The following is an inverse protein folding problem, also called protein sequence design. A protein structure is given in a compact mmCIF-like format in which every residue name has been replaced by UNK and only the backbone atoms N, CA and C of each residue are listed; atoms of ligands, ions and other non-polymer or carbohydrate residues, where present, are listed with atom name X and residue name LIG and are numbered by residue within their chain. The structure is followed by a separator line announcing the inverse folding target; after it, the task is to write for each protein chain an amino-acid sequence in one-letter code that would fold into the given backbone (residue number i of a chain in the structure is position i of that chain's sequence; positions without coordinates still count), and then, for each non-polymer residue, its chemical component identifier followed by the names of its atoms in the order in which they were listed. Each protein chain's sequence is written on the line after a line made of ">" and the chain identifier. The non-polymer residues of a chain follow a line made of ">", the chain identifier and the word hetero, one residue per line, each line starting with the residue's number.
data_IF_971844814368
#
_entry.id   IF_971844814368
#
_cell.length_a   1.000
_cell.length_b   1.000
_cell.length_c   1.000
_cell.angle_alpha   90.00
_cell.angle_beta   90.00
_cell.angle_gamma   90.00
#
_symmetry.space_group_name_H-M   'P 1'
#
loop_
_entity.id
_entity.type
_entity.pdbx_description
1 polymer ?
#
# COMPACT_ATOMS: atom_id res chain seq x y z
N UNK A 1 -16.62 -17.78 -0.72
CA UNK A 1 -15.61 -18.91 -1.01
C UNK A 1 -15.58 -19.48 0.20
N UNK A 2 -16.13 -21.45 -0.08
CA UNK A 2 -16.55 -22.32 1.27
C UNK A 2 -15.41 -23.63 0.95
N UNK A 3 -14.17 -23.61 1.85
CA UNK A 3 -13.49 -24.55 1.49
C UNK A 3 -13.50 -25.23 3.38
N UNK A 4 -14.55 -26.15 3.26
CA UNK A 4 -14.93 -26.83 4.76
C UNK A 4 -13.33 -27.99 5.06
N UNK A 5 -12.03 -28.21 4.56
CA UNK A 5 -11.50 -28.62 4.57
C UNK A 5 -9.94 -28.24 4.43
N UNK A 6 -10.07 -27.20 4.30
CA UNK A 6 -8.54 -26.28 3.79
C UNK A 6 -7.94 -25.86 5.34
N UNK A 7 -6.61 -25.91 5.16
CA UNK A 7 -5.85 -25.87 6.89
C UNK A 7 -4.38 -25.27 5.81
N UNK A 8 -3.96 -23.85 6.93
CA UNK A 8 -2.77 -23.86 6.84
C UNK A 8 -1.89 -22.93 7.24
N UNK A 9 -0.58 -23.29 7.52
CA UNK A 9 0.27 -22.92 8.89
C UNK A 9 0.82 -21.08 8.49
N UNK A 10 0.55 -21.06 7.37
CA UNK A 10 1.10 -19.61 6.89
C UNK A 10 0.18 -18.01 6.92
N UNK A 11 -0.11 -17.69 8.43
CA UNK A 11 -1.11 -16.69 8.42
C UNK A 11 -1.06 -15.81 7.31
N UNK A 12 -2.71 -15.29 6.99
CA UNK A 12 -3.26 -13.74 5.97
C UNK A 12 -2.83 -13.09 5.94
N UNK A 13 -2.41 -12.30 5.02
CA UNK A 13 -2.17 -10.78 5.11
C UNK A 13 -3.43 -10.02 6.48
N UNK A 14 -4.45 -10.32 6.32
CA UNK A 14 -5.05 -9.97 7.35
C UNK A 14 -4.66 -9.88 8.49
N UNK A 15 -4.25 -10.77 9.40
CA UNK A 15 -3.34 -11.26 10.49
C UNK A 15 -2.21 -9.41 10.45
N UNK A 16 -1.97 -9.28 9.64
CA UNK A 16 -1.32 -8.30 10.09
C UNK A 16 -1.90 -6.77 9.61
N UNK A 17 -3.15 -6.73 10.17
CA UNK A 17 -3.75 -5.25 10.17
C UNK A 17 -4.02 -4.92 11.82
N UNK A 18 -4.08 -5.53 12.85
CA UNK A 18 -4.05 -5.54 14.41
C UNK A 18 -2.33 -4.63 13.97
N UNK A 19 -1.30 -5.11 13.81
CA UNK A 19 -0.31 -4.00 13.99
C UNK A 19 -0.04 -3.16 13.11
N UNK A 20 -0.58 -3.14 12.17
CA UNK A 20 -0.59 -1.38 10.91
C UNK A 20 -1.23 -0.70 12.37
N UNK A 21 -2.81 -1.11 12.79
CA UNK A 21 -3.86 -0.58 13.26
C UNK A 21 -3.16 0.56 14.28
N UNK A 22 -2.72 -0.45 15.48
CA UNK A 22 -2.01 -0.17 16.69
C UNK A 22 -0.37 0.65 16.32
N UNK A 23 -0.04 0.68 15.38
CA UNK A 23 1.01 1.31 14.98
C UNK A 23 0.58 2.75 14.37
N UNK A 24 -0.79 3.22 13.91
CA UNK A 24 -0.80 4.32 13.50
C UNK A 24 -1.44 4.77 14.66
N UNK A 25 -2.36 4.01 15.69
CA UNK A 25 -3.10 4.45 17.03
C UNK A 25 -1.26 5.33 17.69
N UNK A 26 -0.71 4.53 17.53
CA UNK A 26 0.80 4.90 18.49
C UNK A 26 1.33 6.64 18.05
N UNK A 27 1.51 6.55 16.74
CA UNK A 27 1.66 7.66 16.02
C UNK A 27 0.78 9.07 15.42
N UNK A 28 -1.08 8.12 15.80
CA UNK A 28 -2.06 9.26 16.23
C UNK A 28 -2.23 9.97 14.28
N UNK A 29 -1.92 8.62 14.22
CA UNK A 29 -2.38 9.18 12.34
C UNK A 29 -3.87 8.31 12.29
N UNK A 30 -4.97 9.39 12.37
CA UNK A 30 -6.51 9.64 11.83
C UNK A 30 -6.64 9.34 10.71
N UNK A 31 -6.15 10.03 9.76
CA UNK A 31 -6.43 9.62 8.24
C UNK A 31 -5.66 9.50 7.48
N UNK A 32 -6.32 8.37 7.20
CA UNK A 32 -5.98 7.51 5.97
C UNK A 32 -6.01 7.44 4.23
N UNK A 33 -5.37 7.38 3.50
CA UNK A 33 -5.69 7.01 2.16
C UNK A 33 -4.99 5.71 1.80
N UNK A 34 -5.63 4.51 0.98
CA UNK A 34 -5.32 3.17 0.41
C UNK A 34 -5.15 3.25 -1.02
N UNK A 35 -4.58 2.32 -1.57
CA UNK A 35 -4.60 2.00 -3.13
C UNK A 35 -4.08 0.14 -3.19
N UNK A 36 -4.43 -0.09 -3.73
CA UNK A 36 -4.57 -1.74 -4.27
C UNK A 36 -4.98 -2.52 -5.80
N UNK A 37 -3.97 -3.23 -5.51
CA UNK A 37 -4.15 -4.26 -6.74
C UNK A 37 -5.46 -4.97 -7.28
N UNK A 38 -5.80 -4.84 -8.26
CA UNK A 38 -7.58 -5.03 -8.45
C UNK A 38 -7.38 -6.63 -8.98
N UNK A 39 -7.18 -7.82 -7.74
CA UNK A 39 -6.95 -8.69 -8.18
C UNK A 39 -7.44 -9.83 -6.24
N UNK A 40 -8.10 -10.65 -6.69
CA UNK A 40 -8.40 -11.36 -5.07
C UNK A 40 -7.79 -11.19 -4.18
N UNK A 41 -6.69 -11.88 -4.82
CA UNK A 41 -5.10 -11.49 -2.96
C UNK A 41 -5.12 -10.27 -2.54
N UNK A 42 -5.11 -8.99 -2.99
CA UNK A 42 -5.24 -8.15 -2.72
C UNK A 42 -6.22 -7.33 -2.06
N UNK A 43 -7.55 -7.73 -3.52
CA UNK A 43 -8.44 -6.71 -2.83
C UNK A 43 -9.35 -7.13 -1.90
N UNK A 44 -9.45 -8.61 -1.27
CA UNK A 44 -9.88 -9.23 -0.31
C UNK A 44 -9.29 -8.77 1.02
N UNK A 45 -8.04 -8.77 0.99
CA UNK A 45 -7.12 -8.47 1.69
C UNK A 45 -7.57 -6.95 2.47
N UNK A 46 -7.38 -5.83 1.57
CA UNK A 46 -7.77 -4.44 1.32
C UNK A 46 -8.75 -4.01 1.89
N UNK A 47 -10.28 -4.70 1.53
CA UNK A 47 -11.63 -4.28 1.83
C UNK A 47 -11.66 -5.40 3.35
N UNK A 48 -10.59 -6.11 3.87
CA UNK A 48 -11.25 -6.84 5.07
C UNK A 48 -10.25 -5.14 5.93
N UNK A 49 -9.33 -4.97 5.41
CA UNK A 49 -8.47 -3.71 6.20
C UNK A 49 -9.28 -2.14 6.15
N UNK A 50 -9.87 -2.28 5.20
CA UNK A 50 -10.97 -1.13 5.50
C UNK A 50 -12.31 -1.25 6.28
N UNK A 51 -12.96 -2.54 6.87
CA UNK A 51 -13.45 -2.65 7.57
C UNK A 51 -13.06 -2.50 8.63
N UNK A 52 -11.70 -3.08 9.27
CA UNK A 52 -11.57 -2.72 10.65
C UNK A 52 -10.74 -1.47 11.06
N UNK A 53 -10.23 -0.47 9.67
CA UNK A 53 -10.29 0.79 9.99
C UNK A 53 -11.49 1.38 10.14
N UNK A 54 -12.85 1.30 10.07
CA UNK A 54 -13.85 1.94 9.88
C UNK A 54 -14.38 1.65 11.42
N UNK A 55 -14.25 0.19 12.11
CA UNK A 55 -14.56 -0.27 12.75
C UNK A 55 -13.41 0.58 14.16
N UNK A 56 -12.31 0.94 14.06
CA UNK A 56 -11.85 1.44 14.72
C UNK A 56 -11.77 3.58 14.75
N UNK A 57 -12.56 3.64 13.84
CA UNK A 57 -12.69 5.24 13.79
C UNK A 57 -11.33 6.11 13.05
N UNK A 58 -10.94 5.43 12.20
CA UNK A 58 -9.97 5.52 11.20
C UNK A 58 -10.83 6.60 10.16
N UNK A 59 -10.24 7.71 9.78
CA UNK A 59 -10.72 8.24 8.88
C UNK A 59 -10.22 8.29 7.61
N UNK A 60 -10.52 6.99 6.13
CA UNK A 60 -10.53 6.13 5.20
C UNK A 60 -10.66 7.83 4.17
N UNK A 61 -9.73 8.65 3.43
CA UNK A 61 -10.09 9.57 2.91
C UNK A 61 -9.57 10.02 1.11
N UNK A 62 -9.56 8.64 1.09
CA UNK A 62 -9.39 8.09 -0.21
C UNK A 62 -9.27 6.57 -0.50
N UNK A 63 -9.70 6.27 -1.50
CA UNK A 63 -9.63 5.15 -1.82
C UNK A 63 -9.22 4.33 -3.25
N UNK A 64 -7.86 4.13 -4.22
CA UNK A 64 -7.67 3.74 -5.07
C UNK A 64 -7.38 2.59 -5.24
N UNK A 65 -8.15 1.88 -6.62
CA UNK A 65 -7.59 0.31 -7.05
C UNK A 65 -7.09 0.57 -8.35
N UNK A 66 -6.47 -0.15 -8.70
CA UNK A 66 -5.60 -0.56 -10.40
C UNK A 66 -5.67 -2.01 -11.23
N UNK A 67 -5.59 -1.81 -11.86
CA UNK A 67 -5.28 -3.10 -12.11
C UNK A 67 -3.86 -3.17 -13.87
N UNK A 68 -4.66 -1.88 -14.38
CA UNK A 68 -3.44 -2.31 -15.45
C UNK A 68 -2.64 -0.89 -15.78
N UNK A 69 -2.62 0.03 -15.03
CA UNK A 69 -1.88 1.67 -14.71
C UNK A 69 -2.20 2.19 -13.44
N UNK A 70 -1.01 2.87 -12.74
CA UNK A 70 -1.25 3.59 -11.42
C UNK A 70 -1.26 5.04 -11.43
N UNK A 71 -0.85 5.90 -12.58
CA UNK A 71 -0.64 6.71 -12.48
C UNK A 71 -1.60 7.66 -12.32
N UNK A 72 -3.33 7.88 -12.43
CA UNK A 72 -3.68 8.70 -12.26
C UNK A 72 -4.40 8.19 -10.76
N UNK A 73 -4.41 6.65 -10.53
CA UNK A 73 -4.34 6.69 -9.15
C UNK A 73 -3.60 7.24 -8.04
N UNK A 74 -1.81 7.32 -8.07
CA UNK A 74 -0.97 8.08 -7.53
C UNK A 74 -1.73 9.57 -7.78
N UNK A 75 -1.88 10.14 -8.77
CA UNK A 75 -2.37 12.03 -8.88
C UNK A 75 -3.51 12.25 -7.58
N UNK A 76 -4.68 11.18 -7.76
CA UNK A 76 -5.86 11.30 -7.21
C UNK A 76 -5.36 11.06 -5.70
N UNK A 77 -4.43 10.44 -4.87
CA UNK A 77 -4.28 10.43 -3.76
C UNK A 77 -3.30 11.52 -3.18
N UNK A 78 -2.23 12.31 -4.48
CA UNK A 78 -1.45 13.39 -4.56
C UNK A 78 -2.72 14.52 -4.18
N UNK A 79 -3.56 14.82 -5.26
CA UNK A 79 -4.59 16.01 -4.77
C UNK A 79 -5.20 15.76 -3.94
N UNK A 80 -5.34 14.68 -3.14
CA UNK A 80 -6.25 14.84 -2.38
C UNK A 80 -5.38 15.02 -0.95
N UNK A 81 -4.14 15.45 -1.03
CA UNK A 81 -3.43 15.80 0.46
C UNK A 81 -2.93 13.87 1.12
N UNK A 82 -2.92 13.27 0.64
CA UNK A 82 -2.67 11.58 1.16
C UNK A 82 -1.41 11.55 1.49
N UNK A 83 -1.22 11.92 3.31
CA UNK A 83 0.37 11.69 3.67
C UNK A 83 0.35 10.31 4.04
N UNK A 84 -0.36 9.59 4.81
CA UNK A 84 -0.32 8.11 4.91
C UNK A 84 -0.90 7.32 4.06
N UNK A 85 -0.53 6.26 3.53
CA UNK A 85 -0.43 5.44 2.60
C UNK A 85 -0.53 3.90 2.44
N UNK A 86 -1.85 3.25 2.72
CA UNK A 86 -1.83 1.80 2.87
C UNK A 86 -1.78 1.37 1.73
N UNK A 87 -0.69 0.13 1.42
CA UNK A 87 -0.47 -0.61 0.02
C UNK A 87 -0.91 -2.11 0.05
N UNK A 88 -1.44 -2.36 -0.84
CA UNK A 88 -2.13 -3.75 -0.85
C UNK A 88 -1.77 -3.90 -2.64
N UNK A 89 -0.36 -4.23 -3.00
CA UNK A 89 0.17 -4.91 -4.11
C UNK A 89 0.92 -5.99 -4.15
N UNK A 90 1.28 -6.37 -5.18
CA UNK A 90 2.38 -6.97 -5.57
C UNK A 90 3.92 -6.14 -6.10
N UNK A 91 5.44 -6.99 -5.65
CA UNK A 91 6.58 -6.30 -5.77
C UNK A 91 6.49 -5.69 -7.30
N UNK A 92 6.40 -6.08 -8.26
CA UNK A 92 6.53 -5.95 -9.51
C UNK A 92 5.44 -4.03 -9.76
N UNK A 93 4.60 -4.04 -9.00
CA UNK A 93 3.60 -3.07 -9.17
C UNK A 93 4.09 -1.57 -7.99
N UNK A 94 4.92 -2.12 -6.86
CA UNK A 94 5.72 -1.39 -5.69
C UNK A 94 6.21 -0.47 -6.45
N UNK A 95 7.00 -0.96 -7.81
CA UNK A 95 7.78 -0.38 -8.35
C UNK A 95 7.10 0.87 -8.97
N UNK A 96 6.53 0.25 -10.17
CA UNK A 96 5.23 1.36 -10.66
C UNK A 96 4.95 2.30 -10.27
N UNK A 97 4.37 1.85 -8.88
CA UNK A 97 3.67 2.91 -7.77
C UNK A 97 5.04 4.05 -7.57
N UNK A 98 6.07 3.89 -7.02
CA UNK A 98 7.13 4.23 -6.27
C UNK A 98 7.44 5.30 -7.20
N UNK A 99 7.55 4.65 -8.82
CA UNK A 99 8.07 5.56 -9.73
C UNK A 99 6.96 6.94 -9.70
N UNK A 100 6.00 6.19 -10.08
CA UNK A 100 4.95 7.36 -9.70
C UNK A 100 4.93 8.32 -9.07
N UNK A 101 5.33 7.85 -7.85
CA UNK A 101 5.08 8.84 -6.58
C UNK A 101 6.09 9.99 -6.70
N UNK A 102 7.51 9.34 -6.82
CA UNK A 102 8.19 10.08 -7.02
C UNK A 102 7.76 11.54 -8.11
N UNK A 103 7.42 10.83 -9.59
CA UNK A 103 7.05 11.93 -10.51
C UNK A 103 6.38 12.86 -10.21
N UNK A 104 5.12 12.55 -9.48
CA UNK A 104 4.36 13.77 -8.71
C UNK A 104 4.77 14.18 -7.45
N UNK A 105 6.01 14.05 -6.92
CA UNK A 105 6.39 14.48 -5.70
C UNK A 105 6.00 13.87 -4.42
N UNK A 106 5.11 13.03 -4.25
CA UNK A 106 4.97 12.17 -3.09
C UNK A 106 5.99 11.55 -2.55
N UNK A 107 7.14 11.76 -2.06
CA UNK A 107 8.31 11.48 -1.37
C UNK A 107 9.00 12.42 -0.48
N UNK A 108 9.40 11.88 0.37
CA UNK A 108 10.64 12.16 1.53
C UNK A 108 9.23 12.52 2.59
N UNK A 109 9.73 12.68 3.68
CA UNK A 109 9.49 12.92 5.22
C UNK A 109 7.80 13.16 5.90
N UNK A 110 7.22 14.33 4.51
CA UNK A 110 5.64 14.48 4.43
C UNK A 110 4.82 13.59 4.13
N UNK A 111 5.59 11.72 3.78
CA UNK A 111 4.71 10.99 3.15
C UNK A 111 4.78 9.56 3.94
N UNK A 112 4.34 8.92 4.83
CA UNK A 112 4.24 6.99 5.07
C UNK A 112 4.02 6.79 3.86
N UNK A 113 4.59 5.57 3.64
CA UNK A 113 3.44 4.37 2.96
C UNK A 113 3.82 2.83 3.93
N UNK A 114 3.01 2.24 4.46
CA UNK A 114 3.01 1.44 4.63
C UNK A 114 2.42 -0.49 3.58
N UNK A 115 3.44 -0.37 3.33
CA UNK A 115 2.98 -1.86 2.54
C UNK A 115 2.98 -3.54 2.52
N UNK A 116 3.45 -4.28 2.01
CA UNK A 116 3.57 -5.55 2.17
C UNK A 116 5.55 -5.60 2.53
N UNK A 117 5.53 -6.48 3.75
CA UNK A 117 6.56 -6.74 3.58
C UNK A 117 7.49 -8.09 3.11
N UNK A 118 6.54 -8.71 2.40
CA UNK A 118 7.15 -10.25 1.49
C UNK A 118 7.68 -10.24 0.25
N UNK A 119 8.36 -8.84 -0.12
CA UNK A 119 8.83 -8.81 -0.82
C UNK A 119 10.05 -8.85 -0.69
N UNK A 120 11.47 -9.64 -2.08
CA UNK A 120 12.56 -9.83 -1.98
C UNK A 120 13.62 -8.36 -1.15
N UNK A 121 14.68 -8.42 -0.61
CA UNK A 121 15.74 -7.84 -0.04
C UNK A 121 16.23 -6.63 -0.75
N UNK A 122 16.12 -6.96 -2.05
CA UNK A 122 16.28 -5.18 -3.11
C UNK A 122 15.78 -5.31 -4.16
N UNK A 123 14.23 -5.52 -4.09
CA UNK A 123 13.06 -5.03 -4.69
C UNK A 123 12.83 -4.23 -5.77
N UNK A 124 13.51 -3.46 -5.17
CA UNK A 124 13.81 -1.98 -5.99
C UNK A 124 15.07 -1.43 -6.79
N UNK A 125 16.09 -2.79 -6.69
CA UNK A 125 16.66 -2.46 -7.57
C UNK A 125 16.52 -3.57 -9.18
N UNK A 126 15.66 -3.40 -9.26
CA UNK A 126 15.55 -4.60 -10.31
C UNK A 126 15.34 -3.82 -11.73
N UNK A 127 16.12 -3.92 -12.86
CA UNK A 127 16.21 -3.40 -13.83
C UNK A 127 14.97 -2.82 -14.72
N UNK A 128 14.38 -4.10 -14.82
CA UNK A 128 13.25 -3.71 -15.08
C UNK A 128 11.76 -2.78 -15.22
N UNK A 129 12.52 -1.96 -13.84
CA UNK A 129 11.81 -0.69 -13.07
C UNK A 129 11.51 0.02 -14.47
N UNK A 130 10.22 0.67 -14.19
CA UNK A 130 9.97 1.40 -15.61
C UNK A 130 10.26 3.13 -14.61
N UNK A 131 11.59 3.39 -13.83
CA UNK A 131 12.16 4.28 -13.51
C UNK A 131 13.58 3.90 -12.83
N UNK A 132 14.31 5.15 -12.80
CA UNK A 132 16.05 4.76 -12.50
C UNK A 132 16.12 4.30 -11.14
N UNK A 133 16.81 3.07 -10.43
CA UNK A 133 17.30 3.17 -9.25
C UNK A 133 17.40 4.07 -8.12
N UNK A 134 18.04 4.98 -8.44
CA UNK A 134 17.82 6.38 -7.87
C UNK A 134 16.67 6.95 -7.58
N UNK A 135 15.58 7.18 -8.48
CA UNK A 135 15.00 7.64 -8.32
C UNK A 135 13.64 7.09 -7.71
N UNK A 136 13.26 5.31 -7.30
CA UNK A 136 13.12 4.14 -6.56
C UNK A 136 13.38 4.80 -5.16
N UNK A 137 14.73 4.98 -4.96
CA UNK A 137 15.52 4.75 -3.49
C UNK A 137 15.11 6.06 -3.24
N UNK A 138 14.70 7.56 -3.82
CA UNK A 138 14.59 8.66 -3.40
C UNK A 138 13.06 8.44 -2.86
N UNK A 139 12.18 7.39 -3.53
CA UNK A 139 10.81 7.60 -3.21
C UNK A 139 10.36 6.53 -1.85
N UNK A 140 11.50 5.63 -1.59
CA UNK A 140 11.08 4.78 -0.63
C UNK A 140 12.45 5.53 0.79
N UNK A 141 12.36 6.47 0.61
CA UNK A 141 13.06 7.45 1.87
C UNK A 141 12.14 7.81 2.65
N UNK A 142 11.43 7.51 3.45
CA UNK A 142 10.76 7.56 4.46
C UNK A 142 11.24 8.39 5.78
#
# INVERSE_FOLDING_TARGET
>A
LHFPNFFRVVPSENAFNLPRLKMMQHFNWNRVGTIYQNEPRYSLAHNRLVAELDQMNFTVAETQSFANEVANAILKLQEKDIRIILGNFNESWARSIFCEAYRVGMVGRKYQWLIMGTYGEKWWQDETAPCSTEQLQAALEG
#
